data_IF_051065374132
#
_entry.id   IF_051065374132
#
_cell.length_a   1.000
_cell.length_b   1.000
_cell.length_c   1.000
_cell.angle_alpha   90.00
_cell.angle_beta   90.00
_cell.angle_gamma   90.00
#
_symmetry.space_group_name_H-M   'P 1'
#
loop_
_entity.id
_entity.type
_entity.pdbx_description
1 polymer ?
#
# COMPACT_ATOMS: atom_id res chain seq x y z
N UNK A 1 -0.75 0.22 19.71
CA UNK A 1 0.44 1.27 20.21
C UNK A 1 1.09 0.94 20.22
N UNK A 2 1.73 -0.81 19.40
CA UNK A 2 3.15 -1.01 19.43
C UNK A 2 4.21 -0.17 18.99
N UNK A 3 4.03 0.62 18.18
CA UNK A 3 4.93 1.66 17.85
C UNK A 3 4.78 2.88 17.70
N UNK A 4 3.97 3.18 19.03
CA UNK A 4 3.21 4.33 20.15
C UNK A 4 5.24 4.67 20.28
N UNK A 5 5.80 4.28 21.08
CA UNK A 5 7.17 5.24 21.72
C UNK A 5 8.52 4.83 20.79
N UNK A 6 8.11 4.33 19.56
CA UNK A 6 9.20 4.93 18.65
C UNK A 6 8.82 5.56 17.76
N UNK A 7 7.24 5.86 17.55
CA UNK A 7 6.68 7.25 16.73
C UNK A 7 7.60 8.63 17.59
N UNK A 8 7.04 8.42 19.13
CA UNK A 8 7.25 9.44 19.85
C UNK A 8 8.61 9.85 19.93
N UNK A 9 9.56 8.95 20.30
CA UNK A 9 10.73 9.43 20.07
C UNK A 9 11.80 9.79 18.98
N UNK A 10 10.79 9.55 17.63
CA UNK A 10 11.33 10.02 16.44
C UNK A 10 10.67 11.16 16.25
N UNK A 11 9.98 11.65 17.63
CA UNK A 11 9.62 13.57 17.54
C UNK A 11 8.48 13.68 16.78
N UNK A 12 7.40 12.63 16.32
CA UNK A 12 6.37 12.65 15.44
C UNK A 12 5.33 12.24 16.70
N UNK A 13 4.36 12.80 16.25
CA UNK A 13 3.15 12.38 17.23
C UNK A 13 2.08 10.98 16.92
N UNK A 14 2.03 10.61 17.84
CA UNK A 14 1.31 9.17 17.67
C UNK A 14 -0.23 9.52 18.10
N UNK A 15 -1.23 9.12 16.66
CA UNK A 15 -2.25 9.28 16.67
C UNK A 15 -2.90 7.60 16.73
N UNK A 16 -3.35 6.87 17.90
CA UNK A 16 -4.24 5.56 17.95
C UNK A 16 -5.17 5.44 16.97
N UNK A 17 -5.14 4.51 16.03
CA UNK A 17 -6.24 4.37 15.06
C UNK A 17 -6.74 3.12 15.83
N UNK A 18 -7.92 2.72 14.87
CA UNK A 18 -8.65 0.62 15.22
C UNK A 18 -8.24 0.38 13.80
N UNK A 19 -8.12 -1.02 14.09
CA UNK A 19 -8.13 -2.01 15.05
C UNK A 19 -6.81 -1.44 15.85
N UNK A 20 -7.26 -1.73 17.89
CA UNK A 20 -5.99 -1.53 18.18
C UNK A 20 -6.30 -3.13 18.93
N UNK A 21 -4.85 -3.88 18.09
CA UNK A 21 -4.95 -5.44 18.19
C UNK A 21 -3.35 -5.40 19.40
N UNK A 22 -4.19 -6.65 20.12
CA UNK A 22 -2.63 -7.22 21.07
C UNK A 22 -1.56 -7.57 20.32
N UNK A 23 -0.42 -8.15 20.46
CA UNK A 23 0.82 -8.58 20.07
C UNK A 23 0.44 -10.52 19.52
N UNK A 24 -0.97 -10.79 20.79
CA UNK A 24 -1.38 -12.05 19.77
C UNK A 24 -2.13 -12.01 18.71
N UNK A 25 -3.30 -11.11 18.74
CA UNK A 25 -3.77 -10.99 17.86
C UNK A 25 -3.34 -10.08 16.12
N UNK A 26 -2.70 -9.47 16.52
CA UNK A 26 -1.51 -9.48 15.39
C UNK A 26 -1.20 -10.51 14.43
N UNK A 27 -0.38 -11.62 15.39
CA UNK A 27 0.71 -12.68 14.79
C UNK A 27 -0.33 -13.72 14.51
N UNK A 28 -1.82 -13.80 15.06
CA UNK A 28 -2.48 -14.68 14.55
C UNK A 28 -3.17 -14.02 12.69
N UNK A 29 -3.08 -12.39 12.84
CA UNK A 29 -3.86 -11.87 11.55
C UNK A 29 -2.83 -12.39 10.86
N UNK A 30 -1.37 -12.20 10.82
CA UNK A 30 -0.19 -12.56 10.01
C UNK A 30 -0.26 -13.92 9.80
N UNK A 31 -0.53 -14.83 10.89
CA UNK A 31 -0.46 -16.41 10.04
C UNK A 31 -1.48 -16.38 9.14
N UNK A 32 -2.58 -15.85 9.18
CA UNK A 32 -3.53 -16.00 8.20
C UNK A 32 -3.39 -15.52 6.93
N UNK A 33 -2.58 -14.22 6.59
CA UNK A 33 -2.53 -13.98 5.77
C UNK A 33 -1.77 -14.11 5.02
N UNK A 34 -0.55 -14.70 6.14
CA UNK A 34 0.87 -15.40 5.32
C UNK A 34 0.24 -16.96 4.34
N UNK A 35 -0.72 -17.12 4.51
CA UNK A 35 -1.22 -18.75 4.43
C UNK A 35 -1.44 -18.53 3.00
N UNK A 36 -2.51 -17.48 2.61
CA UNK A 36 -3.57 -16.74 1.93
C UNK A 36 -2.48 -16.26 0.35
N UNK A 37 -2.18 -17.12 -0.53
CA UNK A 37 -1.83 -17.41 -1.57
C UNK A 37 -2.61 -16.47 -2.56
N UNK A 38 -3.10 -16.46 -3.00
CA UNK A 38 -4.21 -15.19 -3.91
C UNK A 38 -4.35 -14.28 -3.56
N UNK A 39 -3.48 -13.02 -4.18
CA UNK A 39 -3.47 -12.10 -3.85
C UNK A 39 -4.74 -10.80 -3.87
N UNK A 40 -5.91 -11.23 -4.56
CA UNK A 40 -7.48 -10.56 -4.75
C UNK A 40 -7.86 -11.08 -2.96
N UNK A 41 -7.93 -12.46 -2.64
CA UNK A 41 -8.48 -13.12 -1.31
C UNK A 41 -7.70 -12.66 0.07
N UNK A 42 -6.26 -12.36 -0.39
CA UNK A 42 -5.21 -11.60 0.63
C UNK A 42 -5.70 -9.95 1.26
N UNK A 43 -5.70 -9.44 -0.19
CA UNK A 43 -6.45 -8.09 0.23
C UNK A 43 -7.58 -7.74 0.53
N UNK A 44 -8.73 -8.82 0.07
CA UNK A 44 -9.84 -8.58 0.51
C UNK A 44 -10.02 -8.92 2.11
N UNK A 45 -9.11 -10.10 2.58
CA UNK A 45 -8.88 -10.85 4.15
C UNK A 45 -8.33 -8.96 5.04
N UNK A 46 -7.37 -8.47 3.97
CA UNK A 46 -6.74 -7.05 5.40
C UNK A 46 -8.45 -6.26 5.12
N UNK A 47 -8.97 -5.98 4.15
CA UNK A 47 -9.84 -5.14 4.44
C UNK A 47 -11.13 -5.40 4.87
N UNK A 48 -11.22 -6.82 5.18
CA UNK A 48 -12.92 -7.27 6.16
C UNK A 48 -12.18 -7.54 7.46
N UNK A 49 -10.80 -6.83 7.53
CA UNK A 49 -10.34 -6.36 9.67
C UNK A 49 -10.70 -5.61 9.61
N UNK A 50 -10.90 -4.52 8.84
CA UNK A 50 -10.86 -3.35 9.18
C UNK A 50 -12.10 -2.63 8.89
N UNK A 51 -13.28 -3.54 8.16
CA UNK A 51 -14.39 -3.16 8.09
C UNK A 51 -15.36 -3.50 9.91
N UNK A 52 -15.13 -3.57 10.51
CA UNK A 52 -16.01 -2.73 11.70
C UNK A 52 -15.53 -2.01 12.80
N UNK A 53 -14.53 -1.88 12.23
CA UNK A 53 -14.04 -0.06 12.74
C UNK A 53 -13.81 1.17 11.84
N UNK A 54 -14.35 0.51 10.64
CA UNK A 54 -14.20 1.67 9.32
C UNK A 54 -14.92 3.03 9.05
N UNK A 55 -15.82 2.99 10.44
CA UNK A 55 -16.61 4.50 10.95
C UNK A 55 -15.71 5.20 11.53
N UNK A 56 -15.50 4.47 12.79
CA UNK A 56 -14.71 5.24 13.58
C UNK A 56 -13.20 5.73 12.79
N UNK A 57 -12.39 4.23 12.27
CA UNK A 57 -11.42 5.12 11.64
C UNK A 57 -11.14 6.10 10.66
N UNK A 58 -12.58 6.04 9.89
CA UNK A 58 -12.48 6.82 8.89
C UNK A 58 -13.04 8.38 9.42
N UNK A 59 -13.15 8.67 10.68
CA UNK A 59 -14.09 9.93 11.26
C UNK A 59 -12.25 10.19 12.33
N UNK A 60 -11.25 9.49 12.93
CA UNK A 60 -10.06 9.86 13.33
C UNK A 60 -9.18 9.97 12.48
N UNK A 61 -9.20 9.71 10.89
CA UNK A 61 -8.32 9.69 9.97
C UNK A 61 -9.06 11.07 9.82
N UNK A 62 -10.29 11.60 9.47
CA UNK A 62 -10.68 13.10 8.41
C UNK A 62 -10.46 14.07 9.59
N UNK A 63 -10.44 13.83 11.06
CA UNK A 63 -9.78 14.64 12.48
C UNK A 63 -8.34 15.34 12.26
N UNK A 64 -7.56 13.80 12.13
CA UNK A 64 -6.67 13.95 11.69
C UNK A 64 -5.66 14.60 10.14
N UNK A 65 -6.57 14.75 9.48
CA UNK A 65 -6.34 15.43 8.37
C UNK A 65 -6.32 16.96 8.39
N UNK A 66 -6.94 17.08 9.08
CA UNK A 66 -7.39 18.92 9.41
C UNK A 66 -6.05 19.60 9.37
N UNK A 67 -5.59 19.15 10.37
CA UNK A 67 -4.16 20.19 10.01
C UNK A 67 -2.56 19.91 9.35
N UNK A 68 -3.16 18.93 8.51
CA UNK A 68 -1.58 18.41 7.46
C UNK A 68 -1.59 18.86 6.34
N UNK A 69 -0.39 19.26 5.51
CA UNK A 69 -0.48 19.54 4.03
C UNK A 69 -0.13 18.53 3.08
N UNK A 70 0.01 17.39 3.81
CA UNK A 70 0.25 15.91 2.90
C UNK A 70 -0.32 14.59 3.76
N UNK A 71 -1.03 13.51 2.74
CA UNK A 71 -1.15 12.34 3.60
C UNK A 71 -0.38 11.35 2.32
N UNK A 72 0.34 10.40 3.28
CA UNK A 72 1.24 9.86 3.36
C UNK A 72 0.81 8.24 3.58
N UNK A 73 0.33 7.17 2.80
CA UNK A 73 -0.15 6.05 3.32
C UNK A 73 0.14 5.28 2.43
N UNK A 74 0.50 3.58 3.27
CA UNK A 74 0.61 2.25 2.25
C UNK A 74 -0.15 2.13 0.96
N UNK A 75 -0.03 1.13 -0.26
CA UNK A 75 -0.87 1.22 -1.04
C UNK A 75 -2.45 0.53 -1.08
N UNK A 76 -1.86 -0.22 0.51
CA UNK A 76 -3.09 -1.07 0.99
C UNK A 76 -4.12 -0.37 1.29
N UNK A 77 -4.13 1.06 1.93
CA UNK A 77 -5.07 1.88 2.34
C UNK A 77 -5.82 2.54 1.44
N UNK A 78 -5.99 1.99 0.25
CA UNK A 78 -6.48 3.38 -1.00
C UNK A 78 -7.78 3.54 -0.40
N UNK A 79 -8.68 3.51 0.63
CA UNK A 79 -9.44 4.35 1.01
C UNK A 79 -9.34 5.71 2.00
N UNK A 80 -8.11 5.70 2.43
CA UNK A 80 -7.50 6.81 2.90
C UNK A 80 -7.78 8.09 1.88
N UNK A 81 -7.32 7.86 0.61
CA UNK A 81 -7.36 7.96 -0.91
C UNK A 81 -8.54 8.98 -1.01
N UNK A 82 -9.61 8.60 -0.51
CA UNK A 82 -11.07 8.98 -1.09
C UNK A 82 -11.36 9.90 0.37
N UNK A 83 -10.77 10.10 1.46
CA UNK A 83 -10.70 11.41 2.22
C UNK A 83 -10.02 12.78 2.22
N UNK A 84 -8.56 11.98 1.68
CA UNK A 84 -7.72 12.67 0.73
C UNK A 84 -7.83 13.96 -0.11
N UNK A 85 -8.88 13.36 -0.90
CA UNK A 85 -9.47 13.86 -2.19
C UNK A 85 -10.85 14.92 -1.69
N UNK A 86 -11.55 14.17 -0.41
CA UNK A 86 -12.08 15.15 -0.35
C UNK A 86 -11.94 16.48 0.66
N UNK A 87 -11.05 16.63 1.38
CA UNK A 87 -10.01 17.10 1.94
C UNK A 87 -9.33 18.59 0.99
N UNK A 88 -9.11 17.82 -0.26
CA UNK A 88 -8.30 18.31 -0.96
C UNK A 88 -7.08 18.29 -0.67
N UNK A 89 -6.69 17.59 0.05
CA UNK A 89 -5.02 17.22 0.24
C UNK A 89 -4.53 16.66 -0.49
N UNK A 90 -3.49 16.75 -0.89
CA UNK A 90 -1.95 16.04 -1.57
C UNK A 90 -1.80 14.22 -1.28
N UNK A 91 -1.97 13.29 -1.79
CA UNK A 91 -2.02 12.14 -1.37
C UNK A 91 -1.41 11.53 -2.03
N UNK A 92 0.58 10.78 -1.45
CA UNK A 92 1.45 10.52 -1.62
C UNK A 92 1.08 8.93 -0.89
N UNK A 93 1.54 7.96 -1.66
CA UNK A 93 1.27 6.26 -1.68
C UNK A 93 3.22 5.69 -2.01
N UNK A 94 2.94 4.55 -0.73
CA UNK A 94 4.56 4.10 -0.50
C UNK A 94 3.94 2.71 -0.34
N UNK A 95 4.85 1.99 -1.43
CA UNK A 95 5.21 0.68 -1.78
C UNK A 95 6.01 0.30 -1.34
N UNK A 96 6.40 -0.80 -0.82
CA UNK A 96 7.57 -1.83 -0.80
C UNK A 96 7.89 -3.05 -1.46
N UNK A 97 6.93 -2.73 -2.67
CA UNK A 97 6.87 -4.01 -3.80
C UNK A 97 6.81 -3.16 -4.99
N UNK A 98 7.82 -3.60 -5.97
CA UNK A 98 8.15 -3.58 -6.97
C UNK A 98 6.44 -4.08 -8.27
N UNK A 99 6.23 -5.38 -7.88
CA UNK A 99 5.55 -6.04 -8.23
C UNK A 99 3.64 -5.34 -8.79
N UNK A 100 3.56 -4.14 -7.80
CA UNK A 100 2.50 -3.41 -7.81
C UNK A 100 2.86 -2.28 -8.80
N UNK A 101 3.99 -1.74 -9.14
CA UNK A 101 4.01 -0.83 -10.29
C UNK A 101 3.93 -1.13 -11.62
N UNK A 102 3.03 -0.28 -12.29
CA UNK A 102 2.42 -0.66 -13.58
C UNK A 102 3.62 -0.42 -14.46
N UNK A 103 4.05 -1.23 -15.59
CA UNK A 103 4.83 -1.16 -16.20
C UNK A 103 4.40 -1.64 -17.93
N UNK A 104 4.51 -1.13 -19.18
CA UNK A 104 4.57 -1.86 -20.59
C UNK A 104 5.24 -3.05 -20.21
N UNK A 105 6.70 -2.99 -19.97
CA UNK A 105 7.04 -4.20 -20.10
C UNK A 105 7.09 -5.38 -19.13
N UNK A 106 6.19 -5.57 -18.19
CA UNK A 106 6.21 -6.77 -17.60
C UNK A 106 4.45 -6.31 -17.35
N UNK A 107 4.37 -7.76 -17.39
CA UNK A 107 2.48 -7.97 -16.55
C UNK A 107 1.95 -7.74 -15.31
N UNK A 108 1.11 -7.84 -14.52
CA UNK A 108 0.84 -8.10 -13.21
C UNK A 108 1.10 -8.83 -12.90
N UNK A 109 1.84 -9.24 -11.72
CA UNK A 109 1.93 -10.81 -11.07
C UNK A 109 0.73 -10.91 -10.46
N UNK A 110 -0.11 -11.72 -10.41
CA UNK A 110 0.34 -13.62 -11.17
C UNK A 110 0.36 -13.72 -12.60
N UNK A 111 0.01 -12.76 -13.89
CA UNK A 111 -0.18 -13.53 -14.85
C UNK A 111 0.93 -13.51 -15.89
N UNK A 112 2.12 -13.36 -15.14
CA UNK A 112 3.78 -14.06 -15.66
C UNK A 112 3.64 -15.05 -17.06
N UNK A 113 3.01 -15.98 -16.82
CA UNK A 113 3.30 -17.00 -18.12
C UNK A 113 2.42 -16.75 -18.75
N UNK A 114 1.70 -15.56 -19.34
CA UNK A 114 1.15 -15.28 -20.68
C UNK A 114 2.12 -14.33 -21.75
N UNK A 115 3.64 -14.86 -21.54
CA UNK A 115 4.40 -14.18 -22.47
C UNK A 115 4.52 -14.69 -23.71
N UNK A 116 3.75 -15.53 -24.28
CA UNK A 116 3.61 -16.01 -25.44
C UNK A 116 3.68 -14.86 -26.51
N UNK A 117 2.99 -13.92 -26.59
CA UNK A 117 3.03 -12.54 -27.28
C UNK A 117 4.36 -12.40 -28.07
N UNK A 118 4.33 -12.07 -29.26
CA UNK A 118 5.28 -10.47 -29.98
C UNK A 118 5.57 -9.77 -29.29
N UNK A 119 7.00 -9.56 -29.51
CA UNK A 119 7.72 -8.17 -28.88
C UNK A 119 6.69 -6.38 -28.85
N UNK A 120 6.58 -6.50 -30.19
CA UNK A 120 5.57 -5.23 -30.96
C UNK A 120 4.28 -5.40 -30.11
N UNK A 121 3.25 -6.28 -30.05
CA UNK A 121 2.15 -6.58 -29.25
C UNK A 121 2.29 -6.20 -27.77
N UNK A 122 3.79 -6.83 -26.77
CA UNK A 122 3.90 -7.20 -25.39
C UNK A 122 3.53 -6.10 -24.32
N UNK A 123 3.81 -4.50 -25.13
CA UNK A 123 3.53 -3.50 -24.09
C UNK A 123 2.15 -3.00 -24.40
N UNK A 124 1.68 -2.83 -25.49
CA UNK A 124 0.12 -2.62 -25.30
C UNK A 124 -0.68 -3.67 -24.90
N UNK A 125 -0.32 -5.23 -24.58
CA UNK A 125 -0.68 -6.39 -24.27
C UNK A 125 -0.68 -5.53 -22.51
N UNK A 126 0.09 -5.88 -21.96
CA UNK A 126 0.98 -5.44 -20.40
C UNK A 126 0.11 -4.32 -20.12
N UNK A 127 -0.14 -3.33 -20.84
CA UNK A 127 -0.93 -2.25 -20.86
C UNK A 127 -2.74 -2.06 -20.06
N UNK A 128 -2.70 -3.42 -21.48
CA UNK A 128 -4.49 -3.95 -20.98
C UNK A 128 -4.61 -4.71 -20.06
N UNK A 129 -3.63 -5.65 -19.48
CA UNK A 129 -3.56 -6.55 -18.58
C UNK A 129 -3.82 -5.05 -17.15
N UNK A 130 -2.58 -4.40 -17.14
CA UNK A 130 -2.65 -4.21 -15.83
C UNK A 130 -4.18 -3.02 -15.39
N UNK A 131 -4.44 -2.67 -16.66
CA UNK A 131 -6.01 -1.93 -16.33
C UNK A 131 -6.97 -3.00 -16.14
N UNK A 132 -7.19 -3.84 -16.75
CA UNK A 132 -8.35 -5.36 -15.89
C UNK A 132 -8.07 -5.70 -14.88
N UNK A 133 -6.31 -5.55 -14.46
CA UNK A 133 -6.38 -6.19 -13.06
C UNK A 133 -6.91 -4.93 -11.96
N UNK A 134 -6.50 -3.65 -12.34
CA UNK A 134 -6.99 -2.53 -11.40
C UNK A 134 -8.67 -2.47 -11.83
N UNK A 135 -9.26 -3.02 -12.92
CA UNK A 135 -10.96 -3.02 -12.87
C UNK A 135 -11.39 -4.28 -11.72
N UNK A 136 -10.51 -4.96 -11.99
CA UNK A 136 -11.09 -6.37 -11.07
C UNK A 136 -10.65 -6.01 -9.71
N UNK A 137 -9.66 -5.72 -9.11
CA UNK A 137 -9.25 -5.35 -8.09
C UNK A 137 -10.20 -4.21 -7.26
N UNK A 138 -10.41 -3.25 -8.18
CA UNK A 138 -11.36 -2.26 -7.54
C UNK A 138 -13.05 -2.86 -8.03
N UNK A 139 -13.09 -3.41 -8.09
CA UNK A 139 -14.47 -4.21 -8.43
C UNK A 139 -14.78 -4.86 -7.40
N UNK A 140 -13.66 -5.45 -6.65
CA UNK A 140 -13.38 -7.06 -5.27
C UNK A 140 -13.43 -5.94 -4.01
N UNK A 141 -12.83 -4.52 -4.27
CA UNK A 141 -12.57 -4.10 -3.57
C UNK A 141 -13.74 -3.32 -2.60
N UNK A 142 -14.50 -2.83 -4.26
CA UNK A 142 -15.86 -1.63 -3.68
C UNK A 142 -17.26 -2.87 -3.57
N UNK A 143 -17.10 -4.04 -3.75
CA UNK A 143 -17.99 -5.15 -3.22
C UNK A 143 -17.62 -5.67 -1.71
N UNK A 144 -16.32 -5.69 -1.55
CA UNK A 144 -16.25 -5.52 0.26
C UNK A 144 -16.21 -4.65 0.88
N UNK A 145 -16.21 -3.69 0.61
CA UNK A 145 -15.99 -2.16 1.51
C UNK A 145 -17.12 -1.63 1.08
N UNK A 146 -17.27 -1.26 0.06
CA UNK A 146 -18.53 -0.38 -0.95
C UNK A 146 -19.56 0.49 0.16
N UNK A 147 -20.65 -0.79 0.47
CA UNK A 147 -21.51 -0.77 1.48
C UNK A 147 -21.41 -0.09 2.95
N UNK A 148 -20.15 -0.49 3.45
CA UNK A 148 -20.04 -0.02 4.81
C UNK A 148 -18.92 1.28 4.44
N UNK A 149 -18.39 1.67 3.21
CA UNK A 149 -18.15 3.17 3.19
C UNK A 149 -19.24 4.09 2.71
N UNK A 150 -20.13 3.31 1.77
CA UNK A 150 -21.46 4.13 1.65
C UNK A 150 -22.53 4.62 2.66
N UNK A 151 -22.35 3.22 4.32
CA UNK A 151 -23.01 3.62 5.60
C UNK A 151 -21.94 4.95 6.10
N UNK A 152 -21.07 4.80 5.79
CA UNK A 152 -20.19 5.93 6.50
C UNK A 152 -20.19 7.71 5.77
N UNK A 153 -20.62 7.83 4.87
CA UNK A 153 -21.37 8.86 4.11
C UNK A 153 -20.07 9.14 3.37
N UNK A 154 -19.37 8.28 2.57
CA UNK A 154 -17.82 7.75 1.93
C UNK A 154 -18.27 7.19 0.18
N UNK A 155 -17.67 7.91 -0.81
CA UNK A 155 -17.91 7.92 -1.91
C UNK A 155 -16.91 6.24 -1.73
N UNK A 156 -17.19 5.84 -2.97
CA UNK A 156 -16.46 4.34 -3.39
C UNK A 156 -14.74 4.34 -3.83
N UNK A 157 -13.86 3.12 -3.76
CA UNK A 157 -12.72 3.79 -4.04
C UNK A 157 -12.57 3.78 -5.70
N UNK A 158 -11.98 4.49 -6.59
CA UNK A 158 -11.84 4.62 -7.53
C UNK A 158 -10.39 4.42 -8.37
N UNK A 159 -9.33 4.25 -7.30
CA UNK A 159 -7.91 4.08 -7.90
C UNK A 159 -7.50 3.01 -6.90
N UNK A 160 -6.55 2.52 -7.82
CA UNK A 160 -5.55 1.55 -6.60
C UNK A 160 -4.84 1.16 -7.21
N UNK A 161 -4.52 0.25 -8.60
CA UNK A 161 -2.75 0.13 -9.05
C UNK A 161 -2.31 0.81 -10.12
N UNK A 162 -3.25 1.66 -10.53
CA UNK A 162 -2.92 2.37 -12.19
C UNK A 162 -2.49 3.88 -11.52
N UNK A 163 -3.41 4.28 -10.77
CA UNK A 163 -3.20 5.58 -10.24
C UNK A 163 -2.94 5.57 -8.72
N UNK A 164 -2.67 5.01 -7.76
CA UNK A 164 -3.33 4.66 -6.31
C UNK A 164 -2.67 6.29 -5.08
N UNK A 165 -1.90 6.93 -5.74
CA UNK A 165 -1.87 8.36 -5.15
C UNK A 165 -1.56 9.40 -6.68
N UNK A 166 -1.39 10.53 -6.13
CA UNK A 166 -0.94 11.65 -6.51
C UNK A 166 0.85 11.58 -7.04
N UNK A 167 1.65 10.95 -5.61
CA UNK A 167 2.33 10.28 -6.11
C UNK A 167 2.79 9.34 -5.64
N UNK A 168 3.31 8.57 -6.21
CA UNK A 168 3.71 6.85 -5.73
C UNK A 168 5.33 6.93 -5.62
N UNK A 169 5.57 6.28 -3.91
CA UNK A 169 6.97 6.23 -3.98
C UNK A 169 7.38 4.51 -3.82
N UNK A 170 8.58 4.07 -4.55
CA UNK A 170 8.57 2.99 -4.34
C UNK A 170 9.74 2.46 -3.62
N UNK A 171 9.81 1.86 -2.28
CA UNK A 171 10.83 1.94 -1.71
C UNK A 171 11.51 0.99 -1.24
N UNK A 172 11.77 0.38 -3.15
CA UNK A 172 12.97 -0.68 -3.86
C UNK A 172 14.18 0.12 -4.37
N UNK A 173 15.03 -0.61 -3.84
CA UNK A 173 16.44 -0.25 -4.59
C UNK A 173 16.36 -0.08 -6.32
N UNK A 174 16.36 0.46 -6.85
CA UNK A 174 16.54 0.50 -8.75
C UNK A 174 17.56 -0.21 -9.30
N UNK A 175 18.40 -0.58 -8.43
CA UNK A 175 19.80 -1.28 -8.71
C UNK A 175 19.05 -3.11 -8.54
N UNK A 176 17.97 -3.71 -7.61
CA UNK A 176 17.69 -4.92 -7.90
C UNK A 176 16.53 -4.37 -8.98
N UNK A 177 16.18 -4.05 -9.32
CA UNK A 177 14.44 -4.06 -10.15
C UNK A 177 13.90 -2.58 -10.49
N UNK A 178 15.01 -2.06 -11.33
CA UNK A 178 14.48 -1.20 -12.50
C UNK A 178 13.21 -1.32 -13.52
N UNK A 179 12.68 -1.38 -13.37
CA UNK A 179 11.37 -1.64 -14.67
C UNK A 179 12.56 -1.03 -15.73
N UNK A 180 12.62 -1.50 -17.29
CA UNK A 180 12.96 -1.10 -18.03
C UNK A 180 12.39 -1.09 -18.94
N UNK A 181 12.27 1.09 -18.73
CA UNK A 181 11.44 1.51 -19.29
C UNK A 181 10.52 2.32 -18.56
N UNK A 182 9.65 3.60 -19.06
CA UNK A 182 8.51 4.17 -17.91
C UNK A 182 7.94 3.52 -17.70
N UNK A 183 7.51 3.81 -16.16
CA UNK A 183 6.02 3.35 -15.65
C UNK A 183 4.96 3.69 -15.97
N UNK A 184 3.44 2.80 -15.89
CA UNK A 184 2.48 3.83 -16.31
C UNK A 184 1.80 4.55 -15.30
N UNK A 185 2.17 5.49 -14.94
CA UNK A 185 2.10 6.87 -13.64
C UNK A 185 3.13 7.39 -13.24
N UNK A 186 2.32 7.81 -11.89
CA UNK A 186 3.56 8.56 -11.30
C UNK A 186 3.97 7.83 -10.33
N UNK A 187 5.31 7.12 -10.57
CA UNK A 187 5.72 6.46 -9.94
C UNK A 187 7.69 6.94 -9.56
N UNK A 188 8.00 6.77 -8.48
CA UNK A 188 9.42 6.95 -8.23
C UNK A 188 9.76 6.08 -7.03
N UNK A 189 11.62 5.37 -7.52
CA UNK A 189 11.72 5.31 -6.81
C UNK A 189 12.70 5.62 -5.77
N UNK A 190 12.59 5.23 -4.39
CA UNK A 190 12.81 6.05 -3.16
C UNK A 190 14.85 5.30 -2.88
N UNK A 191 14.92 3.65 -3.04
CA UNK A 191 15.73 3.04 -2.57
C UNK A 191 14.93 2.26 -1.08
N UNK A 192 15.54 1.53 -0.23
CA UNK A 192 14.73 1.27 0.89
C UNK A 192 15.36 2.54 1.95
N UNK A 193 13.78 2.06 2.51
CA UNK A 193 13.65 3.00 3.89
C UNK A 193 14.48 2.35 5.09
N UNK A 194 15.19 2.60 5.78
CA UNK A 194 15.64 2.20 6.67
C UNK A 194 15.18 2.99 8.09
N UNK A 195 14.90 2.64 9.13
CA UNK A 195 14.75 2.92 10.15
C UNK A 195 16.29 2.42 11.26
N UNK A 196 17.01 3.69 11.79
CA UNK A 196 17.90 2.84 12.50
C UNK A 196 17.64 3.21 13.91
N UNK A 197 17.44 2.17 14.97
CA UNK A 197 17.16 2.13 16.27
C UNK A 197 18.49 2.07 16.95
N UNK A 198 18.55 2.69 18.04
CA UNK A 198 19.66 2.49 18.83
C UNK A 198 20.10 1.03 19.11
N UNK A 199 19.59 -0.01 18.87
CA UNK A 199 19.83 -1.79 18.90
C UNK A 199 20.30 -2.16 17.42
N UNK A 200 20.17 -1.71 16.63
CA UNK A 200 20.53 -1.33 15.19
C UNK A 200 22.19 -1.30 15.03
N UNK A 201 22.38 -0.31 15.31
CA UNK A 201 23.99 0.53 15.71
C UNK A 201 24.53 -0.18 16.68
N UNK A 202 24.19 -1.03 17.57
CA UNK A 202 24.64 -2.44 18.62
C UNK A 202 25.11 -3.29 17.73
N UNK A 203 24.42 -3.74 16.79
CA UNK A 203 24.15 -4.86 16.43
C UNK A 203 24.97 -4.59 14.95
N UNK A 204 25.44 -3.84 14.01
CA UNK A 204 25.82 -3.38 12.70
C UNK A 204 27.24 -3.21 13.74
N UNK A 205 27.83 -3.09 15.17
CA UNK A 205 29.20 -3.02 15.72
C UNK A 205 29.36 -4.36 15.96
N UNK A 206 28.68 -5.04 16.35
CA UNK A 206 29.37 -6.67 16.21
C UNK A 206 29.80 -6.96 15.08
N UNK A 207 28.61 -7.08 14.00
CA UNK A 207 28.85 -7.15 12.72
C UNK A 207 30.11 -6.84 12.26
N UNK A 208 30.46 -5.47 12.36
CA UNK A 208 32.11 -4.95 11.75
C UNK A 208 32.79 -5.73 12.25
N UNK A 209 32.64 -6.32 13.58
CA UNK A 209 33.65 -6.74 14.18
C UNK A 209 33.80 -8.19 14.13
N UNK A 210 32.46 -8.67 13.32
CA UNK A 210 32.98 -10.06 12.88
C UNK A 210 33.61 -10.67 11.57
N UNK A 211 33.53 -8.99 10.47
CA UNK A 211 33.93 -9.34 8.87
C UNK A 211 35.73 -9.03 9.02
#
# INVERSE_FOLDING_TARGET
>A
PFYKDEVERAGLEFIPMPPDWDQTRLSEAMRTLSRTRNPVRLLQKIYHQSIPFIGELMEQLEAAMEDCDLVVSSYLFAHFRVLAQKKNKPFAVITFSHNVVPSPNYPPFPIAKLWLMPRFAQSLWNRLLWRASDRFILAALNRTMGKHLKKAGRPKIKNFLMNPGDLSLVAVSEKLLKPEGPTLGNFKFTGYLRWQSEEDSALEQQLEAFC
#
